data_IF_761683521087
#
_entry.id   IF_761683521087
#
_cell.length_a   1.000
_cell.length_b   1.000
_cell.length_c   1.000
_cell.angle_alpha   90.00
_cell.angle_beta   90.00
_cell.angle_gamma   90.00
#
_symmetry.space_group_name_H-M   'P 1'
#
loop_
_entity.id
_entity.type
_entity.pdbx_description
1 polymer ?
#
# COMPACT_ATOMS: atom_id res chain seq x y z
N UNK A 1 -16.94 3.85 -4.06
CA UNK A 1 -17.39 4.09 -3.36
C UNK A 1 -16.12 3.62 -1.69
N UNK A 2 -15.79 2.65 -1.70
CA UNK A 2 -14.86 3.07 -1.09
C UNK A 2 -13.50 3.22 -1.01
N UNK A 3 -13.00 3.85 -1.92
CA UNK A 3 -12.31 5.17 -2.03
C UNK A 3 -12.86 6.75 -1.14
N UNK A 4 -13.80 6.58 -1.93
CA UNK A 4 -14.81 7.86 -1.31
C UNK A 4 -14.84 7.90 0.19
N UNK A 5 -15.36 6.84 1.07
CA UNK A 5 -15.44 6.45 2.22
C UNK A 5 -14.11 6.79 2.91
N UNK A 6 -13.01 6.20 2.57
CA UNK A 6 -11.70 6.47 3.12
C UNK A 6 -11.76 7.74 3.24
N UNK A 7 -12.19 8.53 2.24
CA UNK A 7 -11.28 9.84 1.84
C UNK A 7 -12.49 10.95 2.81
N UNK A 8 -13.21 10.70 2.76
CA UNK A 8 -13.97 11.43 4.21
C UNK A 8 -13.86 11.06 5.23
N UNK A 9 -13.75 10.22 5.66
CA UNK A 9 -13.85 9.58 6.82
C UNK A 9 -12.88 10.72 8.18
N UNK A 10 -13.10 11.28 8.98
CA UNK A 10 -12.63 12.07 9.79
C UNK A 10 -11.62 11.39 10.88
N UNK A 11 -12.03 10.29 11.31
CA UNK A 11 -11.74 9.02 12.22
C UNK A 11 -10.26 8.84 12.03
N UNK A 12 -9.21 8.53 13.26
CA UNK A 12 -8.49 7.83 12.36
C UNK A 12 -8.44 6.78 11.71
N UNK A 13 -7.05 6.80 11.24
CA UNK A 13 -6.62 5.59 10.07
C UNK A 13 -5.94 5.22 9.85
N UNK A 14 -5.41 3.89 10.38
CA UNK A 14 -4.40 3.02 10.63
C UNK A 14 -4.37 1.72 9.21
N UNK A 15 -3.78 1.66 8.80
CA UNK A 15 -3.13 0.67 7.60
C UNK A 15 -2.40 -0.24 8.07
N UNK A 16 -2.30 -1.66 8.07
CA UNK A 16 -1.36 -2.65 8.58
C UNK A 16 -1.22 -3.47 6.95
N UNK A 17 -0.07 -3.40 6.04
CA UNK A 17 0.16 -4.01 4.81
C UNK A 17 1.44 -5.26 5.43
N UNK A 18 0.33 -6.53 5.26
CA UNK A 18 0.60 -7.78 6.11
C UNK A 18 1.61 -8.80 4.82
N UNK A 19 1.16 -8.49 3.64
CA UNK A 19 1.88 -9.44 2.50
C UNK A 19 1.70 -8.41 1.11
N UNK A 20 0.47 -8.64 0.24
CA UNK A 20 0.42 -8.22 -1.11
C UNK A 20 -0.58 -7.07 -1.07
N UNK A 21 0.26 -5.78 -1.63
CA UNK A 21 -0.26 -4.48 -1.65
C UNK A 21 -0.20 -3.79 -3.12
N UNK A 22 -0.80 -4.33 -3.96
CA UNK A 22 -0.74 -3.84 -5.51
C UNK A 22 -1.97 -3.07 -6.26
N UNK A 23 -1.32 -2.03 -6.85
CA UNK A 23 -2.23 -1.24 -7.54
C UNK A 23 -3.39 -0.17 -6.84
N UNK A 24 -4.48 -0.30 -7.89
CA UNK A 24 -5.72 0.38 -7.67
C UNK A 24 -6.06 -0.04 -5.95
N UNK A 25 -6.29 -1.65 -5.82
CA UNK A 25 -6.64 -2.10 -4.59
C UNK A 25 -5.43 -1.49 -2.99
N UNK A 26 -4.60 -1.54 -3.50
CA UNK A 26 -3.12 -0.93 -2.32
C UNK A 26 -3.87 0.93 -2.30
N UNK A 27 -4.11 1.29 -2.78
CA UNK A 27 -4.96 2.58 -3.01
C UNK A 27 -6.17 2.47 -2.34
N UNK A 28 -7.79 1.89 -2.29
CA UNK A 28 -8.49 1.86 -2.16
C UNK A 28 -8.82 1.28 -0.56
N UNK A 29 -7.57 0.50 -0.20
CA UNK A 29 -7.53 0.12 1.46
C UNK A 29 -7.09 0.97 1.95
N UNK A 30 -7.29 2.02 2.02
CA UNK A 30 -6.83 2.97 3.01
C UNK A 30 -5.11 3.43 2.70
N UNK A 31 -4.77 3.52 1.79
CA UNK A 31 -3.25 3.94 2.02
C UNK A 31 -2.65 5.14 2.09
N UNK A 32 -1.47 5.68 2.44
CA UNK A 32 -1.55 7.41 2.80
C UNK A 32 -1.83 8.11 1.94
N UNK A 33 -2.05 7.90 0.37
CA UNK A 33 -2.52 8.67 -0.63
C UNK A 33 -3.95 8.78 -0.73
N UNK A 34 -4.54 8.33 0.55
CA UNK A 34 -5.89 8.11 1.09
C UNK A 34 -6.46 8.97 2.03
N UNK A 35 -5.19 9.16 2.62
CA UNK A 35 -4.96 10.05 4.05
C UNK A 35 -5.11 9.13 5.06
N UNK A 36 -4.61 8.03 5.18
CA UNK A 36 -4.28 7.59 6.35
C UNK A 36 -3.13 8.09 7.21
N UNK A 37 -3.31 7.75 8.41
CA UNK A 37 -2.81 8.54 9.41
C UNK A 37 -1.48 8.16 9.40
N UNK A 38 -1.33 6.64 9.78
CA UNK A 38 -0.45 5.70 9.94
C UNK A 38 -0.34 4.49 8.55
N UNK A 39 0.29 4.11 8.28
CA UNK A 39 0.79 2.88 7.68
C UNK A 39 2.01 2.37 7.83
N UNK A 40 1.52 1.30 8.45
CA UNK A 40 2.72 -0.18 8.79
C UNK A 40 2.81 -1.30 7.72
N UNK A 41 3.95 -2.19 6.93
CA UNK A 41 4.09 -2.78 6.52
C UNK A 41 5.17 -3.60 7.40
N UNK A 42 5.13 -5.15 7.08
CA UNK A 42 5.87 -6.33 7.73
C UNK A 42 7.02 -6.02 6.72
N UNK A 43 7.79 -6.95 7.30
CA UNK A 43 9.00 -7.20 6.10
C UNK A 43 9.11 -7.83 4.91
N UNK A 44 8.06 -8.62 5.18
CA UNK A 44 7.79 -9.59 3.88
C UNK A 44 6.68 -9.01 3.12
N UNK A 45 6.50 -8.05 2.78
CA UNK A 45 5.15 -7.14 2.33
C UNK A 45 5.56 -6.72 1.15
N UNK A 46 5.24 -7.21 -0.28
CA UNK A 46 5.12 -6.35 -1.37
C UNK A 46 4.14 -5.40 -1.74
N UNK A 47 4.85 -4.44 -1.97
CA UNK A 47 4.37 -3.03 -2.24
C UNK A 47 4.18 -2.32 -3.67
N UNK A 48 3.44 -2.45 -4.68
CA UNK A 48 4.19 -2.20 -5.61
C UNK A 48 2.93 -1.64 -7.05
N UNK A 49 2.91 -1.24 -8.42
CA UNK A 49 1.66 -1.04 -8.97
C UNK A 49 1.08 -2.00 -9.34
N UNK A 50 2.31 -2.93 -9.63
CA UNK A 50 1.35 -4.49 -9.93
C UNK A 50 2.58 -5.59 -9.54
N UNK A 51 1.78 -6.97 -9.67
CA UNK A 51 2.96 -8.17 -9.45
C UNK A 51 4.09 -8.09 -10.46
N UNK A 52 5.40 -8.58 -9.87
CA UNK A 52 6.14 -9.51 -10.88
C UNK A 52 5.53 -10.05 -12.27
N UNK A 53 4.74 -10.91 -12.40
CA UNK A 53 4.41 -11.58 -13.29
C UNK A 53 3.64 -10.46 -14.18
N UNK A 54 3.10 -10.24 -13.76
CA UNK A 54 2.20 -8.69 -14.60
C UNK A 54 3.05 -7.54 -15.24
N UNK A 55 4.01 -7.46 -14.40
CA UNK A 55 4.87 -6.27 -15.05
C UNK A 55 5.85 -6.96 -15.99
N UNK A 56 6.03 -7.90 -15.90
CA UNK A 56 6.98 -8.92 -16.75
C UNK A 56 6.13 -9.02 -18.31
N UNK A 57 4.99 -9.59 -17.90
CA UNK A 57 4.29 -9.65 -19.24
C UNK A 57 4.34 -8.20 -19.93
N UNK A 58 4.18 -7.35 -19.60
CA UNK A 58 4.11 -6.34 -20.00
C UNK A 58 5.70 -5.66 -20.41
N UNK A 59 7.12 -5.84 -19.81
CA UNK A 59 8.38 -5.38 -20.32
C UNK A 59 8.89 -6.42 -21.06
N UNK A 60 8.59 -7.60 -20.85
CA UNK A 60 9.41 -8.92 -21.40
C UNK A 60 8.11 -9.94 -22.51
N UNK A 61 7.46 -9.13 -22.83
CA UNK A 61 6.32 -10.07 -23.17
C UNK A 61 6.58 -10.86 -24.54
N UNK A 62 7.79 -10.79 -25.09
CA UNK A 62 7.99 -11.83 -26.36
C UNK A 62 8.84 -12.71 -25.76
N UNK A 63 9.78 -12.33 -24.53
CA UNK A 63 10.93 -13.48 -24.09
C UNK A 63 10.18 -14.33 -22.58
N UNK A 64 8.88 -14.21 -22.35
CA UNK A 64 7.77 -14.53 -21.69
C UNK A 64 7.28 -15.74 -22.71
N UNK A 65 7.75 -15.62 -24.02
CA UNK A 65 7.09 -16.58 -24.83
C UNK A 65 7.55 -17.57 -25.33
N UNK A 66 8.87 -17.38 -25.63
CA UNK A 66 10.18 -17.94 -25.69
C UNK A 66 10.64 -19.08 -24.71
N UNK A 67 10.44 -20.51 -24.67
CA UNK A 67 11.07 -21.34 -23.43
C UNK A 67 12.72 -21.43 -22.87
N UNK A 68 13.35 -20.75 -24.46
CA UNK A 68 14.16 -20.53 -24.28
C UNK A 68 15.57 -19.24 -23.27
N UNK A 69 14.46 -18.19 -23.05
CA UNK A 69 14.50 -17.23 -22.24
C UNK A 69 13.64 -17.52 -20.71
N UNK A 70 13.09 -18.47 -20.77
CA UNK A 70 12.60 -18.70 -19.50
C UNK A 70 13.81 -18.40 -18.03
N UNK A 71 15.20 -18.88 -18.11
CA UNK A 71 16.21 -18.05 -16.71
C UNK A 71 16.30 -16.67 -16.83
N UNK A 72 16.17 -16.14 -18.42
CA UNK A 72 15.90 -14.83 -17.74
C UNK A 72 14.82 -13.71 -17.74
N UNK A 73 13.86 -14.36 -17.84
CA UNK A 73 12.54 -14.20 -17.10
C UNK A 73 12.62 -14.32 -15.74
N UNK A 74 12.80 -15.31 -15.17
CA UNK A 74 12.84 -15.96 -14.02
C UNK A 74 14.15 -14.87 -12.88
N UNK A 75 15.03 -14.96 -13.56
CA UNK A 75 16.42 -13.96 -12.88
C UNK A 75 15.36 -12.39 -13.22
N UNK A 76 14.83 -11.59 -13.98
CA UNK A 76 14.43 -10.63 -14.49
C UNK A 76 12.89 -10.79 -13.14
N UNK A 77 11.90 -11.48 -12.93
CA UNK A 77 11.44 -11.45 -11.71
C UNK A 77 11.38 -11.22 -10.35
N UNK A 78 12.89 -12.06 -10.14
CA UNK A 78 13.38 -12.16 -8.80
C UNK A 78 13.89 -10.59 -8.90
N UNK A 79 14.40 -9.69 -9.70
CA UNK A 79 15.51 -8.46 -9.65
C UNK A 79 14.28 -7.31 -9.21
N UNK A 80 12.87 -7.70 -9.57
CA UNK A 80 12.17 -6.85 -10.07
C UNK A 80 11.49 -6.58 -8.53
N UNK A 81 11.32 -8.16 -8.08
CA UNK A 81 10.60 -8.36 -6.48
C UNK A 81 12.01 -7.40 -5.80
N UNK A 82 13.41 -8.06 -5.92
CA UNK A 82 13.95 -7.28 -4.99
C UNK A 82 14.34 -5.41 -4.78
N UNK A 83 14.16 -4.81 -6.15
CA UNK A 83 14.27 -3.59 -6.40
C UNK A 83 12.93 -2.84 -6.00
N UNK A 84 12.01 -2.96 -6.60
CA UNK A 84 10.73 -2.51 -6.73
C UNK A 84 9.67 -2.66 -5.95
N UNK A 85 9.87 -3.65 -5.71
CA UNK A 85 8.59 -4.53 -4.44
C UNK A 85 8.50 -4.29 -3.08
N UNK A 86 9.85 -4.25 -2.58
CA UNK A 86 10.24 -4.07 -0.78
C UNK A 86 9.42 -3.45 -0.37
N UNK A 87 8.90 -3.09 0.73
CA UNK A 87 8.67 -2.35 1.59
C UNK A 87 9.49 -1.17 2.01
N UNK A 88 10.97 -1.19 1.84
CA UNK A 88 12.04 -0.31 2.14
C UNK A 88 11.59 0.39 0.99
N UNK A 89 11.70 0.54 -0.26
CA UNK A 89 11.29 1.30 -1.56
C UNK A 89 10.11 2.09 -1.29
N UNK A 90 8.79 1.87 -0.82
CA UNK A 90 7.88 2.26 0.04
C UNK A 90 8.22 3.15 1.08
N UNK A 91 8.98 2.89 1.86
CA UNK A 91 9.81 3.68 2.72
C UNK A 91 10.03 5.33 2.18
N UNK A 92 11.39 4.61 1.44
CA UNK A 92 11.86 5.51 1.09
C UNK A 92 10.93 6.78 0.29
N UNK A 93 10.14 6.55 -0.17
CA UNK A 93 9.26 7.06 -0.95
C UNK A 93 8.28 7.97 0.10
N UNK A 94 7.81 7.87 1.17
CA UNK A 94 7.04 7.49 1.95
C UNK A 94 6.04 7.43 1.65
N UNK A 95 5.20 6.16 1.27
CA UNK A 95 4.29 5.32 0.90
C UNK A 95 3.36 4.40 2.12
N UNK A 96 5.22 4.67 2.92
CA UNK A 96 4.80 3.66 4.47
C UNK A 96 4.98 4.87 5.33
N UNK A 97 4.49 4.34 6.55
CA UNK A 97 5.51 5.47 7.72
C UNK A 97 6.38 4.43 8.50
N UNK A 98 6.24 3.58 8.50
CA UNK A 98 7.30 2.62 9.69
C UNK A 98 7.13 0.93 8.83
N UNK A 99 8.61 0.29 8.84
CA UNK A 99 8.60 -1.56 8.65
C UNK A 99 8.82 -1.97 9.62
N UNK A 100 7.61 -2.98 10.48
CA UNK A 100 7.45 -3.43 12.10
C UNK A 100 7.37 -4.81 11.54
N UNK A 101 8.08 -5.21 12.76
CA UNK A 101 7.70 -6.99 12.90
C UNK A 101 6.38 -7.45 12.89
N UNK A 102 6.43 -8.59 13.19
CA UNK A 102 4.68 -8.66 13.18
C UNK A 102 4.44 -8.89 14.50
N UNK A 103 5.54 -9.46 15.21
CA UNK A 103 5.08 -9.24 16.47
C UNK A 103 4.77 -7.71 17.14
N UNK A 104 5.40 -6.80 16.69
CA UNK A 104 5.46 -5.35 17.21
C UNK A 104 3.63 -4.78 16.82
N UNK A 105 3.18 -5.28 15.89
CA UNK A 105 1.89 -4.93 15.42
C UNK A 105 1.14 -4.08 16.23
N UNK A 106 0.37 -5.23 17.46
CA UNK A 106 0.02 -4.53 17.86
C UNK A 106 -0.39 -3.56 19.18
N UNK A 107 1.29 -3.68 19.49
CA UNK A 107 1.82 -2.47 20.27
C UNK A 107 1.71 -1.10 19.31
N UNK A 108 2.32 -1.45 17.91
CA UNK A 108 2.18 -0.11 17.22
C UNK A 108 0.61 0.60 17.20
N UNK A 109 0.21 -0.09 16.43
CA UNK A 109 -1.26 0.09 16.35
C UNK A 109 -2.00 0.60 17.54
N UNK A 110 -2.09 -0.08 18.79
CA UNK A 110 -2.71 0.34 19.71
C UNK A 110 -1.77 1.96 19.98
N UNK A 111 -0.73 2.64 19.90
CA UNK A 111 0.23 3.57 20.01
C UNK A 111 -0.24 4.96 19.36
N UNK A 112 -0.59 4.23 18.20
CA UNK A 112 -1.19 5.18 17.02
C UNK A 112 -2.22 5.78 17.54
N UNK A 113 -3.09 5.01 17.49
CA UNK A 113 -4.35 5.15 17.89
C UNK A 113 -4.80 6.41 19.08
N UNK A 114 -4.05 5.77 20.32
CA UNK A 114 -3.42 7.14 21.31
C UNK A 114 -3.18 8.43 21.21
N UNK A 115 -1.94 7.94 20.35
CA UNK A 115 -1.63 9.40 19.28
C UNK A 115 -2.85 10.11 19.20
N UNK A 116 -3.56 9.08 18.43
CA UNK A 116 -4.88 9.63 17.36
C UNK A 116 -5.95 10.53 17.63
N UNK A 117 -5.99 9.92 19.28
CA UNK A 117 -7.10 10.01 20.23
C UNK A 117 -8.16 11.60 20.09
N UNK A 118 -7.03 12.51 19.92
CA UNK A 118 -7.42 13.72 19.77
C UNK A 118 -7.82 14.20 18.47
N UNK A 119 -7.21 13.64 17.87
CA UNK A 119 -7.45 13.98 16.03
C UNK A 119 -8.90 14.79 16.00
N UNK A 120 -8.88 15.87 15.59
CA UNK A 120 -9.47 16.96 14.83
C UNK A 120 -9.33 17.30 13.60
N UNK A 121 -10.36 17.18 12.21
CA UNK A 121 -10.68 17.24 11.06
C UNK A 121 -11.20 18.43 10.67
N UNK A 122 -11.19 19.34 11.21
CA UNK A 122 -12.11 20.81 10.25
C UNK A 122 -12.67 20.05 9.30
N UNK A 123 -13.90 19.46 9.31
CA UNK A 123 -14.65 19.61 7.70
C UNK A 123 -15.19 20.53 7.28
N UNK A 124 -15.25 20.65 5.89
CA UNK A 124 -15.08 22.15 5.42
C UNK A 124 -17.12 22.04 5.80
N UNK A 125 -17.00 23.28 6.20
CA UNK A 125 -18.61 23.78 6.97
C UNK A 125 -19.44 23.60 5.55
N UNK A 126 -20.54 23.64 6.20
CA UNK A 126 -22.20 23.54 5.84
C UNK A 126 -22.76 22.45 5.03
N UNK A 127 -22.12 21.67 4.63
CA UNK A 127 -22.70 20.31 4.38
C UNK A 127 -22.75 18.87 5.35
N UNK A 128 -23.84 18.16 5.43
CA UNK A 128 -24.25 17.43 6.72
C UNK A 128 -23.43 15.99 5.86
N UNK A 129 -22.81 16.31 4.61
CA UNK A 129 -21.78 14.90 4.03
C UNK A 129 -21.46 15.12 3.31
N UNK A 130 -20.69 14.98 2.52
CA UNK A 130 -20.15 14.66 0.69
C UNK A 130 -21.22 13.65 -0.19
N UNK A 131 -20.68 14.29 -1.41
CA UNK A 131 -21.60 14.00 -3.00
C UNK A 131 -21.15 12.61 -2.86
N UNK A 132 -21.79 11.56 -2.65
CA UNK A 132 -21.15 10.09 -2.54
C UNK A 132 -21.55 9.64 -3.63
N UNK A 133 -20.80 9.30 -5.00
CA UNK A 133 -20.84 8.80 -6.24
C UNK A 133 -21.60 7.44 -6.03
N UNK A 134 -22.80 7.41 -6.94
CA UNK A 134 -23.85 6.01 -7.16
C UNK A 134 -23.59 4.88 -7.80
#
# INVERSE_FOLDING_TARGET
KVIYAYSEATVPKVTVITRKAYGGAYIAMCSKHLGADFVYAWPKAEIAVMGAEGALGILYAKEMKDPAQAALVAQKSQEYKDTIMTPTIAAQRDYISEIINPEETRQRVARSLEFLAQKTQNSSPAKKHGNIPL
#
